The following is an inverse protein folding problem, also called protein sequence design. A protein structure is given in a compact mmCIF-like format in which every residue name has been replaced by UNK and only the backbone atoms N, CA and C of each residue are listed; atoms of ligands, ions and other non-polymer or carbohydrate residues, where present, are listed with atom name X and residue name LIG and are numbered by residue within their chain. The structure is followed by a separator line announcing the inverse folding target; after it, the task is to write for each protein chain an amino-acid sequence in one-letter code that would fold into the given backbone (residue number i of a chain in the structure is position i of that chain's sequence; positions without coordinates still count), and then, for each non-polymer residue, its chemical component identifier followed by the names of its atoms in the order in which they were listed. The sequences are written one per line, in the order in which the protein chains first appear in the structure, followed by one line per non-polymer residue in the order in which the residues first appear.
data_IF_757525811213
#
_entry.id   IF_757525811213
#
_cell.length_a   1.000
_cell.length_b   1.000
_cell.length_c   1.000
_cell.angle_alpha   90.00
_cell.angle_beta   90.00
_cell.angle_gamma   90.00
#
_symmetry.space_group_name_H-M   'P 1'
#
loop_
_entity.id
_entity.type
_entity.pdbx_description
1 polymer ?
#
# COMPACT_ATOMS: atom_id res chain seq x y z
N UNK A 1 11.40 7.28 9.84
CA UNK A 1 10.60 6.66 9.98
C UNK A 1 11.14 6.15 8.45
N UNK A 2 11.14 4.77 8.57
CA UNK A 2 11.31 4.05 6.97
C UNK A 2 9.89 3.68 6.72
N UNK A 3 9.62 3.50 5.30
CA UNK A 3 8.11 2.80 5.10
C UNK A 3 8.27 1.55 5.29
N UNK A 4 8.60 1.02 5.16
CA UNK A 4 9.26 -0.56 5.39
C UNK A 4 8.35 -0.63 6.83
N UNK A 5 8.60 0.00 7.85
CA UNK A 5 8.15 -0.21 9.39
C UNK A 5 6.97 0.51 9.68
N UNK A 6 5.96 0.98 8.43
CA UNK A 6 4.52 1.14 8.26
C UNK A 6 3.70 0.24 7.52
N UNK A 7 4.21 -0.14 6.56
CA UNK A 7 3.31 -1.82 5.70
C UNK A 7 3.60 -2.86 6.15
N UNK A 8 2.53 -3.52 5.85
CA UNK A 8 1.77 -5.04 6.39
C UNK A 8 3.33 -6.04 6.22
N UNK A 9 3.62 -6.68 7.46
CA UNK A 9 5.04 -6.96 6.62
C UNK A 9 4.98 -8.63 5.42
N UNK A 10 3.60 -8.72 5.56
CA UNK A 10 3.30 -9.73 4.83
C UNK A 10 2.39 -9.28 3.77
N UNK A 11 3.05 -8.61 2.93
CA UNK A 11 2.60 -8.27 1.31
C UNK A 11 1.71 -9.04 0.49
N UNK A 12 0.52 -8.62 0.84
CA UNK A 12 -0.15 -10.10 -0.28
C UNK A 12 0.03 -9.93 -1.61
N UNK A 13 0.71 -10.94 -2.13
CA UNK A 13 1.09 -11.28 -3.94
C UNK A 13 0.91 -12.05 -4.44
N UNK A 14 0.31 -12.34 -5.79
CA UNK A 14 0.15 -13.52 -6.24
C UNK A 14 1.33 -13.37 -7.20
N UNK A 15 1.46 -14.43 -8.19
CA UNK A 15 2.13 -15.01 -9.23
C UNK A 15 1.54 -14.26 -10.50
N UNK A 16 2.17 -13.75 -11.92
CA UNK A 16 1.66 -13.39 -12.93
C UNK A 16 0.75 -14.36 -13.90
N UNK A 17 0.69 -16.00 -13.36
CA UNK A 17 0.10 -16.76 -14.07
C UNK A 17 -1.10 -16.96 -13.29
N UNK A 18 -1.18 -16.42 -12.24
CA UNK A 18 -2.19 -16.62 -11.00
C UNK A 18 -4.09 -15.93 -11.63
N UNK A 19 -5.17 -16.66 -11.56
CA UNK A 19 -6.32 -15.60 -12.01
C UNK A 19 -6.68 -14.48 -11.43
N UNK A 20 -7.63 -13.93 -11.45
CA UNK A 20 -8.76 -13.14 -11.06
C UNK A 20 -9.52 -13.50 -9.58
N UNK A 21 -9.66 -14.68 -9.53
CA UNK A 21 -9.94 -15.30 -8.85
C UNK A 21 -9.67 -15.35 -7.28
N UNK A 22 -7.49 -16.09 -8.21
CA UNK A 22 -6.91 -16.22 -6.48
C UNK A 22 -6.74 -14.56 -6.54
N UNK A 23 -6.29 -13.70 -7.28
CA UNK A 23 -5.96 -12.34 -6.39
C UNK A 23 -7.21 -11.87 -5.54
N UNK A 24 -8.66 -11.94 -6.08
CA UNK A 24 -9.39 -11.32 -5.07
C UNK A 24 -9.75 -12.77 -4.18
N UNK A 25 -9.36 -13.91 -3.70
CA UNK A 25 -9.53 -14.49 -2.59
C UNK A 25 -8.11 -14.01 -1.75
N UNK A 26 -7.13 -13.68 -2.22
CA UNK A 26 -5.90 -13.14 -1.71
C UNK A 26 -6.29 -11.76 -0.93
N UNK A 27 -6.68 -11.24 -1.30
CA UNK A 27 -7.44 -9.56 -1.15
C UNK A 27 -8.38 -9.84 0.37
N UNK A 28 -9.65 -10.96 0.43
CA UNK A 28 -10.43 -11.36 0.95
C UNK A 28 -9.57 -12.12 1.78
N UNK A 29 -8.97 -12.99 1.98
CA UNK A 29 -8.23 -13.61 3.42
C UNK A 29 -7.47 -12.71 3.89
N UNK A 30 -6.77 -11.79 3.17
CA UNK A 30 -5.61 -10.95 3.96
C UNK A 30 -6.32 -9.64 4.45
N UNK A 31 -7.37 -9.52 4.10
CA UNK A 31 -8.15 -8.38 4.23
C UNK A 31 -7.92 -6.73 3.62
N UNK A 32 -6.96 -6.99 2.36
CA UNK A 32 -6.37 -6.10 2.09
C UNK A 32 -6.85 -5.55 0.53
N UNK A 33 -6.90 -4.62 0.29
CA UNK A 33 -7.30 -3.57 -0.89
C UNK A 33 -6.85 -3.80 -2.08
N UNK A 34 -5.45 -4.42 -2.00
CA UNK A 34 -4.45 -4.52 -3.19
C UNK A 34 -3.87 -6.00 -2.83
N UNK A 35 -3.09 -6.53 -4.27
CA UNK A 35 -2.14 -7.69 -3.90
C UNK A 35 -1.33 -6.93 -4.96
N UNK A 36 0.06 -7.22 -5.11
CA UNK A 36 1.25 -7.14 -6.12
C UNK A 36 1.09 -8.48 -6.80
N UNK A 37 1.31 -8.06 -8.01
CA UNK A 37 1.58 -9.69 -8.91
C UNK A 37 3.12 -9.45 -9.49
N UNK A 38 3.57 -10.57 -9.06
CA UNK A 38 5.18 -10.67 -9.15
C UNK A 38 5.38 -11.90 -10.01
N UNK A 39 6.59 -11.58 -10.65
CA UNK A 39 7.39 -12.57 -11.57
C UNK A 39 8.11 -13.33 -10.63
N UNK A 40 8.84 -14.37 -11.57
CA UNK A 40 9.33 -15.55 -10.81
C UNK A 40 10.70 -15.79 -9.57
N UNK A 41 11.26 -13.67 -10.28
CA UNK A 41 11.95 -13.56 -9.45
C UNK A 41 11.45 -12.30 -8.28
N UNK A 42 9.99 -12.74 -7.74
CA UNK A 42 9.59 -11.89 -6.84
C UNK A 42 9.67 -10.46 -7.43
N UNK A 43 10.09 -10.29 -8.41
CA UNK A 43 9.44 -8.10 -9.10
C UNK A 43 8.74 -8.06 -9.35
N UNK A 44 8.13 -6.92 -8.96
CA UNK A 44 6.70 -6.22 -8.94
C UNK A 44 6.61 -6.25 -10.69
N UNK A 45 5.47 -6.98 -11.29
CA UNK A 45 5.08 -6.94 -12.95
C UNK A 45 4.19 -5.97 -12.95
N UNK A 46 2.90 -5.76 -11.65
CA UNK A 46 1.60 -4.93 -11.91
C UNK A 46 1.41 -5.20 -10.81
N UNK A 47 0.02 -4.51 -10.07
CA UNK A 47 -1.13 -4.52 -9.37
C UNK A 47 -2.33 -4.27 -9.57
N UNK A 48 -2.75 -5.28 -8.92
CA UNK A 48 -4.17 -5.47 -9.07
C UNK A 48 -5.39 -5.28 -7.53
N UNK A 49 -6.40 -4.51 -8.03
CA UNK A 49 -6.73 -3.76 -6.28
C UNK A 49 -8.25 -3.75 -7.09
N UNK A 50 -9.05 -3.79 -5.49
CA UNK A 50 -10.27 -3.61 -5.63
C UNK A 50 -10.93 -2.68 -6.48
N UNK A 51 -10.41 -1.20 -6.79
CA UNK A 51 -10.38 -0.63 -8.06
C UNK A 51 -11.25 -1.24 -9.41
N UNK A 52 -9.90 -2.14 -9.17
CA UNK A 52 -9.52 -2.97 -11.01
C UNK A 52 -10.70 -3.76 -11.01
N UNK A 53 -10.96 -4.47 -9.54
CA UNK A 53 -12.63 -5.49 -9.99
C UNK A 53 -13.81 -4.79 -10.39
N UNK A 54 -13.95 -3.81 -9.71
CA UNK A 54 -15.06 -2.82 -10.03
C UNK A 54 -14.84 -2.17 -11.55
N UNK A 55 -13.84 -1.95 -11.64
CA UNK A 55 -13.56 -1.61 -13.01
C UNK A 55 -13.63 -1.88 -14.43
N UNK A 56 -12.36 -3.51 -14.33
CA UNK A 56 -12.03 -3.79 -14.97
C UNK A 56 -12.69 -5.27 -15.19
N UNK A 57 -13.20 -5.47 -14.23
CA UNK A 57 -13.87 -7.12 -14.15
C UNK A 57 -15.44 -6.99 -13.83
N UNK A 58 -15.77 -6.23 -13.37
CA UNK A 58 -17.25 -6.70 -12.18
C UNK A 58 -18.40 -6.63 -14.23
N UNK A 59 -17.88 -5.78 -14.57
CA UNK A 59 -19.05 -6.11 -15.76
C UNK A 59 -18.87 -6.62 -17.15
N UNK A 60 -17.30 -7.19 -16.72
CA UNK A 60 -16.59 -8.00 -18.09
C UNK A 60 -17.22 -9.28 -18.49
N UNK A 61 -18.09 -10.05 -18.02
CA UNK A 61 -19.03 -10.93 -18.20
C UNK A 61 -17.91 -11.84 -18.37
N UNK A 62 -16.51 -12.09 -17.46
CA UNK A 62 -15.80 -12.67 -17.68
C UNK A 62 -15.66 -13.81 -16.42
N UNK A 63 -15.15 -15.18 -16.66
CA UNK A 63 -15.00 -16.03 -15.23
C UNK A 63 -13.69 -15.60 -14.58
N UNK A 64 -14.25 -15.22 -13.39
CA UNK A 64 -12.57 -15.13 -12.81
C UNK A 64 -11.95 -16.29 -12.42
N UNK A 65 -12.33 -17.37 -12.50
CA UNK A 65 -11.37 -18.61 -12.49
C UNK A 65 -10.35 -18.75 -13.49
N UNK A 66 -11.21 -18.57 -15.39
CA UNK A 66 -10.24 -18.79 -16.36
C UNK A 66 -10.07 -17.15 -16.77
N UNK A 67 -9.95 -16.12 -16.29
CA UNK A 67 -9.25 -15.02 -16.49
C UNK A 67 -8.32 -14.72 -15.86
N UNK A 68 -6.72 -14.58 -16.77
CA UNK A 68 -5.34 -13.87 -16.41
C UNK A 68 -5.09 -12.86 -15.32
N UNK A 69 -5.11 -12.47 -14.53
CA UNK A 69 -4.69 -11.24 -13.41
C UNK A 69 -3.99 -10.53 -13.96
N UNK A 70 -2.97 -11.11 -14.75
CA UNK A 70 -2.12 -10.02 -15.48
C UNK A 70 -2.74 -8.97 -16.99
N UNK A 71 -4.67 -9.57 -17.19
CA UNK A 71 -4.76 -9.07 -18.41
C UNK A 71 -5.59 -7.89 -17.86
N UNK A 72 -5.47 -7.94 -16.88
CA UNK A 72 -6.11 -6.55 -15.92
C UNK A 72 -5.58 -5.96 -15.10
N UNK A 73 -4.29 -6.28 -14.44
CA UNK A 73 -3.98 -5.32 -13.36
C UNK A 73 -3.50 -4.10 -14.40
N UNK A 74 -2.72 -3.11 -12.99
CA UNK A 74 -2.86 -1.70 -13.68
C UNK A 74 -0.89 -1.93 -13.56
N UNK A 75 -0.59 -1.71 -14.87
CA UNK A 75 1.16 -1.63 -15.35
C UNK A 75 1.13 -0.34 -16.55
N UNK A 76 2.29 0.12 -16.17
CA UNK A 76 3.39 0.67 -14.99
C UNK A 76 2.79 0.66 -13.40
N UNK A 77 3.43 0.12 -12.48
CA UNK A 77 3.15 0.35 -10.99
C UNK A 77 4.20 1.60 -10.76
N UNK A 78 3.34 2.89 -9.82
CA UNK A 78 4.52 3.61 -9.20
C UNK A 78 4.95 2.70 -7.73
N UNK A 79 5.74 2.76 -7.41
CA UNK A 79 7.03 1.94 -6.51
C UNK A 79 7.64 2.93 -5.68
N UNK A 80 7.92 2.30 -4.13
CA UNK A 80 8.68 2.79 -3.37
C UNK A 80 9.73 2.19 -2.96
N UNK A 81 10.64 2.56 -2.33
CA UNK A 81 11.90 1.54 -2.26
C UNK A 81 11.99 2.03 -0.34
N UNK A 82 13.05 1.16 0.40
CA UNK A 82 13.33 1.83 1.56
C UNK A 82 13.74 3.11 2.18
N UNK A 83 14.33 4.25 0.59
CA UNK A 83 14.87 5.17 0.73
C UNK A 83 13.72 6.20 1.17
N UNK A 84 12.15 6.22 0.18
CA UNK A 84 11.37 7.07 0.48
C UNK A 84 10.53 7.18 1.58
N UNK A 85 10.32 8.34 2.10
CA UNK A 85 9.90 8.90 3.27
C UNK A 85 8.45 8.82 3.29
N UNK A 86 8.13 8.43 4.70
CA UNK A 86 6.52 8.60 4.43
C UNK A 86 5.48 9.53 3.69
N UNK A 87 6.14 11.05 4.10
CA UNK A 87 5.29 11.90 3.63
C UNK A 87 5.26 12.15 1.83
N UNK A 88 6.68 11.34 1.53
CA UNK A 88 7.07 11.48 0.00
C UNK A 88 6.00 10.23 -0.74
N UNK A 89 5.49 9.33 0.43
CA UNK A 89 4.94 8.50 -0.31
C UNK A 89 3.66 8.76 -0.28
N UNK A 90 3.44 9.75 0.53
CA UNK A 90 1.68 9.99 0.65
C UNK A 90 1.36 11.45 -0.30
N UNK A 91 2.41 12.06 -0.74
CA UNK A 91 2.26 12.95 -1.87
C UNK A 91 1.92 12.27 -3.14
N UNK A 92 3.18 11.33 -3.27
CA UNK A 92 2.65 10.12 -4.32
C UNK A 92 1.63 9.87 -4.68
N UNK A 93 0.91 9.30 -3.65
CA UNK A 93 -0.75 8.40 -2.87
C UNK A 93 -1.52 9.95 -4.11
N UNK A 94 -1.81 10.77 -2.85
CA UNK A 94 -2.75 11.98 -3.34
C UNK A 94 -2.53 12.68 -4.88
N UNK A 95 -1.11 13.13 -5.29
CA UNK A 95 -0.95 13.27 -6.79
C UNK A 95 -1.39 12.50 -7.65
N UNK A 96 -1.20 11.05 -7.49
CA UNK A 96 -1.27 10.23 -8.80
C UNK A 96 -3.05 9.02 -8.57
N UNK A 97 -2.85 9.77 -7.57
CA UNK A 97 -4.55 8.76 -6.93
C UNK A 97 -4.69 7.23 -6.72
N UNK A 98 -3.48 7.03 -6.26
CA UNK A 98 -3.14 5.38 -6.01
C UNK A 98 -2.91 5.73 -4.48
N UNK A 99 -3.42 4.56 -3.96
CA UNK A 99 -3.88 3.91 -2.37
C UNK A 99 -3.23 3.07 -1.96
N UNK A 100 -2.09 2.74 -3.09
CA UNK A 100 -1.38 1.79 -2.76
C UNK A 100 -0.05 1.68 -3.47
N UNK A 101 1.20 1.65 -2.88
CA UNK A 101 2.50 1.33 -3.28
C UNK A 101 3.34 0.45 -3.15
N UNK A 102 3.74 -0.62 -3.99
CA UNK A 102 4.39 -2.08 -3.67
C UNK A 102 6.38 -0.82 -2.92
N UNK A 103 6.27 -2.04 -2.46
CA UNK A 103 7.70 -1.47 -1.64
C UNK A 103 8.58 -2.33 -2.34
N UNK A 104 9.81 -1.84 -2.92
CA UNK A 104 10.84 -2.83 -3.76
C UNK A 104 12.27 -2.45 -3.40
N UNK A 105 13.01 -2.93 -3.66
CA UNK A 105 14.49 -3.74 -2.97
C UNK A 105 14.75 -2.64 -4.50
N UNK A 106 16.10 -2.58 -4.58
CA UNK A 106 17.19 -2.43 -5.25
C UNK A 106 17.46 -3.09 -7.35
N UNK A 107 16.64 -4.49 -6.57
CA UNK A 107 16.50 -5.16 -8.19
C UNK A 107 15.10 -5.28 -8.36
N UNK A 108 14.26 -4.78 -7.58
CA UNK A 108 12.66 -4.33 -7.96
C UNK A 108 11.77 -5.60 -7.27
N UNK A 109 12.54 -6.38 -6.06
CA UNK A 109 11.98 -7.06 -5.71
C UNK A 109 10.70 -7.19 -4.88
N UNK A 110 9.56 -7.13 -4.24
CA UNK A 110 9.16 -6.79 -3.48
C UNK A 110 8.91 -7.18 -1.96
N UNK A 111 9.29 -5.80 -0.95
CA UNK A 111 9.29 -6.32 0.26
C UNK A 111 8.47 -5.62 0.88
N UNK A 112 7.39 -5.57 0.60
CA UNK A 112 6.37 -4.99 1.37
C UNK A 112 4.78 -4.51 0.59
N UNK A 113 3.80 -3.62 0.99
CA UNK A 113 2.72 -2.84 0.28
C UNK A 113 2.26 -1.53 1.04
N UNK A 114 2.84 -0.75 1.17
CA UNK A 114 2.32 0.20 1.60
C UNK A 114 0.66 0.95 1.55
N UNK A 115 -0.30 0.86 2.29
CA UNK A 115 -1.51 1.62 1.75
C UNK A 115 -1.57 2.67 2.10
N UNK A 116 -2.35 4.10 2.02
CA UNK A 116 -2.76 5.08 2.27
C UNK A 116 -2.80 5.12 3.65
N UNK A 117 -3.96 3.94 4.12
CA UNK A 117 -4.28 4.04 5.21
C UNK A 117 -3.22 4.03 6.19
N UNK A 118 -2.10 3.32 5.81
CA UNK A 118 -0.92 2.66 7.14
C UNK A 118 0.24 4.41 7.16
N UNK A 119 0.14 5.49 5.71
CA UNK A 119 0.76 6.30 6.07
C UNK A 119 -0.29 7.00 7.16
N UNK A 120 -1.70 7.37 6.52
CA UNK A 120 -2.25 8.18 7.18
C UNK A 120 -2.75 8.43 8.95
N UNK A 121 -2.11 6.81 9.08
CA UNK A 121 -2.44 6.28 10.73
C UNK A 121 -1.28 6.77 11.31
N UNK A 122 0.20 6.45 10.97
CA UNK A 122 1.47 7.51 10.96
C UNK A 122 1.18 9.00 11.32
N UNK A 123 0.88 9.58 10.35
CA UNK A 123 0.93 10.91 10.35
C UNK A 123 -0.05 11.26 11.48
N UNK A 124 -1.12 10.46 11.65
CA UNK A 124 -2.39 11.08 12.86
C UNK A 124 -1.41 10.70 14.33
N UNK A 125 -0.71 9.58 14.48
CA UNK A 125 0.19 9.46 15.53
C UNK A 125 1.28 10.37 15.45
N UNK A 126 2.00 10.41 14.74
CA UNK A 126 2.95 12.01 14.50
C UNK A 126 2.24 12.66 14.97
N UNK A 127 1.45 13.63 14.55
CA UNK A 127 0.64 14.72 14.72
C UNK A 127 0.44 14.89 16.35
N UNK A 128 -0.38 13.87 16.76
CA UNK A 128 -0.88 13.55 18.53
C UNK A 128 0.26 13.55 19.19
N UNK A 129 1.65 13.23 19.13
CA UNK A 129 2.83 13.21 19.39
C UNK A 129 3.11 14.43 19.69
N UNK A 130 3.16 15.23 18.76
CA UNK A 130 3.20 16.61 18.54
C UNK A 130 2.64 17.46 19.26
N UNK A 131 0.97 17.60 19.38
CA UNK A 131 0.51 17.95 20.16
C UNK A 131 0.52 17.46 21.49
N UNK A 132 0.54 16.64 22.64
CA UNK A 132 1.30 15.91 23.69
C UNK A 132 2.39 16.25 23.69
N UNK A 133 3.53 16.34 23.22
CA UNK A 133 4.86 17.54 23.54
C UNK A 133 4.69 18.96 23.70
N UNK A 134 3.73 19.67 22.93
CA UNK A 134 3.54 21.12 22.96
C UNK A 134 2.66 21.19 24.40
N UNK A 135 1.89 20.59 24.26
CA UNK A 135 0.70 20.27 26.13
C UNK A 135 1.51 20.37 26.82
N UNK A 136 2.41 19.58 27.00
CA UNK A 136 3.52 19.12 28.21
C UNK A 136 4.22 20.12 28.37
N UNK A 137 4.91 20.62 27.26
CA UNK A 137 6.04 21.79 27.30
C UNK A 137 5.03 23.08 27.98
N UNK A 138 3.62 24.06 27.34
CA UNK A 138 2.89 24.77 27.79
C UNK A 138 2.74 24.90 29.43
N UNK A 139 2.01 23.52 29.85
CA UNK A 139 1.86 22.73 31.33
C UNK A 139 3.40 23.40 32.15
N UNK A 140 4.13 22.90 31.99
CA UNK A 140 5.71 23.35 32.34
C UNK A 140 6.37 24.61 33.03
N UNK A 141 5.80 25.11 31.92
CA UNK A 141 6.27 26.33 31.32
C UNK A 141 5.53 27.87 31.92
N UNK A 142 4.34 27.55 32.11
CA UNK A 142 2.82 28.07 32.45
C UNK A 142 3.57 28.79 33.87
N UNK A 143 3.30 30.38 33.89
CA UNK A 143 3.29 30.95 35.09
C UNK A 143 2.11 30.26 36.55
N UNK A 144 3.02 30.06 37.25
CA UNK A 144 1.35 29.79 38.55
C UNK A 144 0.82 28.43 37.12
N UNK A 145 1.64 27.69 37.13
CA UNK A 145 0.75 26.31 36.53
C UNK A 145 1.17 25.44 37.77
N UNK A 146 0.20 25.61 38.40
CA UNK A 146 0.14 24.54 39.62
C UNK A 146 -1.06 23.96 39.70
#
# INVERSE_FOLDING_TARGET
MNVLNLCDPEAAAVPVEATVADAIRKMLDFHVGAVAIIDNERRVAGIFTERDVLRKFSLSGRDPDQTPVRELMTTPVELATSQTSPDEALVTMVERHFRHLPIVDNNGKLLGMLSIRNVLEWRIDDLNREVGSLEQYVSNDAPGGD
#
